data_IF_549481473091
#
_entry.id   IF_549481473091
#
_cell.length_a   1.000
_cell.length_b   1.000
_cell.length_c   1.000
_cell.angle_alpha   90.00
_cell.angle_beta   90.00
_cell.angle_gamma   90.00
#
_symmetry.space_group_name_H-M   'P 1'
#
loop_
_entity.id
_entity.type
_entity.pdbx_description
1 polymer ?
#
# COMPACT_ATOMS: atom_id res chain seq x y z
N UNK A 1 -49.90 -32.43 -2.10
CA UNK A 1 -49.56 -31.94 -3.90
C UNK A 1 -48.82 -30.71 -3.60
N UNK A 2 -47.62 -30.09 -3.96
CA UNK A 2 -47.28 -28.91 -3.52
C UNK A 2 -46.49 -28.90 -2.14
N UNK A 3 -45.68 -29.25 -1.22
CA UNK A 3 -44.26 -28.51 -1.10
C UNK A 3 -42.90 -28.87 -0.88
N UNK A 4 -41.67 -28.39 -1.69
CA UNK A 4 -40.90 -28.33 -2.64
C UNK A 4 -40.22 -27.19 -2.90
N UNK A 5 -40.69 -26.08 -2.90
CA UNK A 5 -40.30 -24.67 -3.76
C UNK A 5 -40.02 -24.10 -2.81
N UNK A 6 -39.79 -24.00 -1.40
CA UNK A 6 -39.22 -22.55 -0.62
C UNK A 6 -37.50 -22.98 0.12
N UNK A 7 -37.25 -24.31 0.15
CA UNK A 7 -35.58 -24.28 0.51
C UNK A 7 -34.56 -23.99 -0.37
N UNK A 8 -34.64 -23.14 -1.81
CA UNK A 8 -33.84 -22.54 -2.79
C UNK A 8 -33.41 -21.71 -2.35
N UNK A 9 -34.61 -20.72 -1.95
CA UNK A 9 -34.56 -19.26 -2.08
C UNK A 9 -33.65 -18.96 -0.48
N UNK A 10 -34.21 -19.85 0.77
CA UNK A 10 -33.18 -19.46 1.64
C UNK A 10 -32.34 -19.57 1.34
N UNK A 11 -31.66 -20.37 0.69
CA UNK A 11 -29.72 -21.11 0.42
C UNK A 11 -29.36 -19.87 -0.39
N UNK A 12 -30.02 -19.78 -1.56
CA UNK A 12 -29.38 -18.32 -1.89
C UNK A 12 -29.51 -16.74 -1.23
N UNK A 13 -30.14 -16.66 -0.29
CA UNK A 13 -30.20 -15.72 0.67
C UNK A 13 -29.29 -15.68 1.65
N UNK A 14 -29.20 -16.52 2.24
CA UNK A 14 -27.72 -17.32 2.87
C UNK A 14 -26.61 -16.62 2.43
N UNK A 15 -26.34 -17.46 1.22
CA UNK A 15 -24.68 -16.96 0.26
C UNK A 15 -24.84 -15.44 -0.38
N UNK A 16 -25.90 -14.98 -0.19
CA UNK A 16 -26.32 -13.16 -0.84
C UNK A 16 -25.23 -12.81 0.00
N UNK A 17 -26.01 -12.75 1.62
CA UNK A 17 -25.81 -12.34 2.80
C UNK A 17 -23.97 -13.03 3.21
N UNK A 18 -23.63 -13.90 3.26
CA UNK A 18 -22.69 -14.06 3.33
C UNK A 18 -21.53 -13.60 2.43
N UNK A 19 -22.02 -13.51 1.35
CA UNK A 19 -21.00 -12.59 0.06
C UNK A 19 -20.62 -11.28 0.55
N UNK A 20 -22.31 -10.57 1.02
CA UNK A 20 -21.51 -9.22 1.54
C UNK A 20 -21.03 -8.94 2.90
N UNK A 21 -21.36 -9.90 3.68
CA UNK A 21 -20.46 -9.77 4.47
C UNK A 21 -18.79 -9.98 4.38
N UNK A 22 -18.10 -10.89 3.59
CA UNK A 22 -16.46 -11.14 2.75
C UNK A 22 -16.49 -9.95 2.18
N UNK A 23 -17.52 -9.14 1.23
CA UNK A 23 -16.96 -7.77 0.88
C UNK A 23 -16.53 -6.67 1.88
N UNK A 24 -17.87 -6.80 3.03
CA UNK A 24 -17.03 -5.71 4.30
C UNK A 24 -15.88 -5.89 4.65
N UNK A 25 -15.54 -7.33 4.74
CA UNK A 25 -14.26 -7.94 5.96
C UNK A 25 -13.04 -7.54 5.02
N UNK A 26 -13.25 -7.93 3.56
CA UNK A 26 -12.50 -7.26 2.73
C UNK A 26 -12.00 -6.37 2.71
N UNK A 27 -13.06 -5.13 2.54
CA UNK A 27 -12.92 -3.77 2.52
C UNK A 27 -12.00 -3.04 4.24
N UNK A 28 -12.63 -3.45 5.40
CA UNK A 28 -11.95 -3.76 6.37
C UNK A 28 -10.64 -4.07 6.50
N UNK A 29 -9.73 -5.19 5.92
CA UNK A 29 -8.76 -5.69 5.60
C UNK A 29 -7.73 -4.95 4.97
N UNK A 30 -8.41 -4.68 3.44
CA UNK A 30 -7.89 -3.22 2.27
C UNK A 30 -7.70 -2.09 3.47
N UNK A 31 -8.29 -1.63 4.03
CA UNK A 31 -8.33 -0.32 5.06
C UNK A 31 -6.92 -0.48 5.99
N UNK A 32 -7.12 -1.59 6.20
CA UNK A 32 -6.20 -2.10 7.66
C UNK A 32 -4.29 -2.42 7.22
N UNK A 33 -5.15 -2.89 5.76
CA UNK A 33 -3.25 -2.51 4.60
C UNK A 33 -2.90 -1.38 4.01
N UNK A 34 -4.15 -0.59 3.90
CA UNK A 34 -3.56 1.05 3.63
C UNK A 34 -2.91 1.53 4.96
N UNK A 35 -3.65 1.21 6.25
CA UNK A 35 -2.91 2.16 7.44
C UNK A 35 -1.82 1.71 7.71
N UNK A 36 -1.46 0.29 7.64
CA UNK A 36 0.43 0.01 7.52
C UNK A 36 1.30 0.10 6.58
N UNK A 37 0.65 -0.24 5.04
CA UNK A 37 1.41 0.43 4.01
C UNK A 37 1.47 1.17 3.50
N UNK A 38 1.01 2.25 4.73
CA UNK A 38 0.98 4.54 4.25
C UNK A 38 0.51 3.99 2.78
N UNK A 39 -1.14 4.43 2.43
CA UNK A 39 -1.39 4.60 1.38
C UNK A 39 -0.87 6.27 1.10
N UNK A 40 -0.36 6.22 -0.10
CA UNK A 40 0.16 7.93 -0.46
C UNK A 40 -0.62 8.52 -0.34
N UNK A 41 -1.13 8.78 0.92
CA UNK A 41 -2.56 10.35 0.89
C UNK A 41 -1.88 11.30 0.13
N UNK A 42 -3.18 12.34 -0.14
CA UNK A 42 -3.02 13.38 -0.77
C UNK A 42 -1.67 14.20 -0.37
N UNK A 43 -1.35 14.19 1.13
CA UNK A 43 -0.56 14.79 1.59
C UNK A 43 1.22 14.73 1.41
N UNK A 44 1.09 13.23 1.21
CA UNK A 44 2.31 12.80 0.39
C UNK A 44 2.62 13.18 -1.24
N UNK A 45 1.43 13.14 -1.87
CA UNK A 45 1.48 13.56 -3.51
C UNK A 45 2.18 15.18 -3.91
N UNK A 46 1.17 15.73 -2.35
CA UNK A 46 1.80 17.04 -2.48
C UNK A 46 3.30 17.43 -1.79
N UNK A 47 3.87 16.76 -1.33
CA UNK A 47 5.19 17.00 -0.47
C UNK A 47 6.20 16.61 -1.55
N UNK A 48 5.36 15.63 -2.48
CA UNK A 48 6.46 15.00 -3.21
C UNK A 48 6.49 16.45 -4.83
N UNK A 49 5.39 16.90 -5.02
CA UNK A 49 5.24 17.79 -6.11
C UNK A 49 6.39 19.40 -4.93
N UNK A 50 5.55 19.41 -4.31
CA UNK A 50 6.60 20.81 -3.24
C UNK A 50 7.99 20.51 -3.47
N UNK A 51 8.40 19.56 -3.04
CA UNK A 51 9.33 19.17 -3.17
C UNK A 51 10.13 19.32 -4.55
N UNK A 52 9.49 18.92 -5.87
CA UNK A 52 10.40 19.25 -6.89
C UNK A 52 9.93 20.41 -7.18
N UNK A 53 9.04 21.09 -6.72
CA UNK A 53 9.36 22.48 -7.06
C UNK A 53 10.11 23.44 -6.46
N UNK A 54 10.28 23.27 -5.13
CA UNK A 54 12.03 23.42 -4.51
C UNK A 54 13.38 23.81 -5.13
N UNK A 55 13.32 22.15 -5.76
CA UNK A 55 15.10 21.94 -6.31
C UNK A 55 14.73 22.53 -7.39
N UNK A 56 13.70 22.73 -8.52
CA UNK A 56 13.53 23.81 -9.50
C UNK A 56 13.83 25.04 -9.50
N UNK A 57 13.56 25.89 -8.52
CA UNK A 57 13.56 27.08 -7.71
C UNK A 57 15.34 27.33 -7.56
N UNK A 58 15.72 26.42 -6.70
CA UNK A 58 16.92 26.31 -5.91
C UNK A 58 17.65 26.41 -7.23
N UNK A 59 17.69 25.45 -8.16
CA UNK A 59 18.85 25.55 -9.23
C UNK A 59 18.15 26.40 -10.04
N UNK A 60 17.14 27.79 -10.63
CA UNK A 60 16.59 28.57 -11.03
C UNK A 60 17.72 29.79 -10.39
N UNK A 61 17.56 29.87 -9.40
CA UNK A 61 18.15 30.67 -8.41
C UNK A 61 19.86 30.65 -8.03
N UNK A 62 20.13 29.41 -8.43
CA UNK A 62 21.92 29.03 -8.63
C UNK A 62 22.61 29.20 -9.94
N UNK A 63 21.61 29.71 -10.92
CA UNK A 63 21.85 30.71 -12.11
C UNK A 63 21.80 31.76 -12.32
N UNK A 64 21.69 32.12 -10.97
CA UNK A 64 21.23 33.94 -11.13
C UNK A 64 22.31 34.85 -10.25
N UNK A 65 22.42 33.75 -9.57
CA UNK A 65 24.05 34.20 -7.79
C UNK A 65 25.16 33.75 -8.91
N UNK A 66 25.56 34.64 -7.69
CA UNK A 66 27.15 34.76 -8.20
C UNK A 66 28.07 33.89 -8.07
N UNK A 67 29.50 33.12 -9.30
CA UNK A 67 29.85 32.30 -8.78
C UNK A 67 30.32 31.80 -7.23
N UNK A 68 30.65 32.00 -6.66
CA UNK A 68 30.94 32.26 -5.41
C UNK A 68 29.71 31.61 -4.23
N UNK A 69 28.82 31.93 -4.31
CA UNK A 69 27.60 30.94 -4.03
C UNK A 69 26.96 30.19 -4.42
N UNK A 70 27.11 29.90 -5.68
CA UNK A 70 26.65 29.10 -6.89
C UNK A 70 27.04 27.53 -6.03
N UNK A 71 28.44 27.42 -5.98
CA UNK A 71 28.61 26.07 -5.28
C UNK A 71 28.12 25.63 -4.34
N UNK A 72 27.99 26.68 -3.18
CA UNK A 72 27.35 26.12 -1.86
C UNK A 72 26.25 26.11 -1.74
N UNK A 73 25.18 26.26 -3.19
CA UNK A 73 23.86 26.45 -3.12
C UNK A 73 23.82 25.01 -3.66
N UNK A 74 24.53 24.35 -4.85
CA UNK A 74 24.13 23.23 -5.37
C UNK A 74 24.64 22.07 -4.29
N UNK A 75 25.41 22.29 -3.77
CA UNK A 75 26.05 20.82 -2.95
C UNK A 75 24.74 21.53 -1.66
N UNK A 76 24.92 22.11 -1.13
CA UNK A 76 23.13 22.50 -0.19
C UNK A 76 22.36 21.40 -0.47
N UNK A 77 21.68 21.80 -2.19
CA UNK A 77 20.65 21.45 -2.32
C UNK A 77 20.61 19.73 -2.76
N UNK A 78 21.83 19.18 -3.35
CA UNK A 78 22.27 17.66 -3.17
C UNK A 78 22.22 16.65 -2.04
N UNK A 79 22.89 17.53 -0.92
CA UNK A 79 23.10 16.94 0.10
C UNK A 79 21.38 17.33 1.55
N UNK A 80 20.46 18.19 0.39
CA UNK A 80 18.85 17.85 1.19
C UNK A 80 18.25 16.95 0.12
N UNK A 81 18.55 16.85 -1.32
CA UNK A 81 18.25 15.84 -1.66
C UNK A 81 18.35 14.47 -1.47
N UNK A 82 19.60 14.22 -0.92
CA UNK A 82 19.91 12.98 -0.50
C UNK A 82 19.24 12.52 1.14
N UNK A 83 18.92 13.41 1.78
CA UNK A 83 18.77 13.08 3.04
C UNK A 83 16.66 12.62 2.85
N UNK A 84 16.27 13.71 1.72
CA UNK A 84 14.92 13.09 1.26
C UNK A 84 14.87 11.47 0.56
N UNK A 85 15.74 11.33 -0.01
CA UNK A 85 16.31 9.76 -0.65
C UNK A 85 15.82 9.07 0.38
N UNK A 86 17.04 9.22 1.51
CA UNK A 86 16.71 8.19 2.79
C UNK A 86 15.77 8.28 3.69
N UNK A 87 15.28 9.00 3.69
CA UNK A 87 13.39 9.52 4.34
C UNK A 87 12.27 8.48 3.41
N UNK A 88 12.68 8.46 2.41
CA UNK A 88 11.82 7.50 1.44
C UNK A 88 12.04 6.41 1.52
N UNK A 89 13.09 5.85 1.69
CA UNK A 89 13.72 4.42 1.71
C UNK A 89 12.95 4.14 2.92
N UNK A 90 13.02 5.11 3.79
CA UNK A 90 12.63 4.91 5.31
C UNK A 90 11.45 4.34 5.31
N UNK A 91 10.70 4.96 5.13
CA UNK A 91 9.37 4.95 5.15
C UNK A 91 9.05 3.70 4.07
N UNK A 92 9.44 3.59 2.72
CA UNK A 92 9.52 2.53 2.01
C UNK A 92 9.97 0.73 2.87
N UNK A 93 10.59 0.74 3.95
CA UNK A 93 10.97 -0.14 4.01
C UNK A 93 10.07 -1.11 5.03
N UNK A 94 9.29 0.17 5.69
CA UNK A 94 7.76 -0.71 6.75
C UNK A 94 6.87 -1.47 5.57
N UNK A 95 6.33 -0.62 4.61
CA UNK A 95 5.45 -1.26 3.59
C UNK A 95 6.14 -2.48 2.69
N UNK A 96 7.25 -2.68 2.40
CA UNK A 96 8.08 -3.68 2.37
C UNK A 96 8.13 -5.01 3.22
N UNK A 97 8.59 -4.66 4.71
CA UNK A 97 7.77 -5.83 5.54
C UNK A 97 6.53 -6.64 5.84
N UNK A 98 5.39 -5.46 6.05
CA UNK A 98 4.59 -5.68 5.69
C UNK A 98 4.12 -6.79 4.37
N UNK A 99 4.39 -5.80 2.95
CA UNK A 99 4.45 -6.83 2.10
C UNK A 99 4.75 -8.34 2.15
N UNK A 100 5.92 -8.52 2.59
CA UNK A 100 6.47 -9.68 3.04
C UNK A 100 5.78 -10.39 3.90
N UNK A 101 5.02 -9.75 5.29
CA UNK A 101 3.89 -10.63 5.97
C UNK A 101 2.98 -11.24 5.69
N UNK A 102 2.51 -10.74 4.87
CA UNK A 102 0.99 -10.99 4.02
C UNK A 102 1.45 -12.37 3.30
N UNK A 103 2.64 -12.15 2.35
CA UNK A 103 2.84 -12.99 1.71
C UNK A 103 3.05 -14.22 1.90
N UNK A 104 3.88 -14.00 3.31
CA UNK A 104 4.31 -15.49 3.92
C UNK A 104 2.89 -15.82 4.84
N UNK A 105 2.04 -15.43 5.26
CA UNK A 105 0.56 -15.45 5.80
C UNK A 105 -0.06 -16.30 4.63
N UNK A 106 -0.14 -16.11 3.59
CA UNK A 106 -0.98 -16.69 2.24
C UNK A 106 -0.28 -17.38 2.31
N UNK A 107 0.93 -18.10 2.03
CA UNK A 107 1.88 -18.99 1.43
C UNK A 107 1.34 -20.14 2.31
N UNK A 108 1.51 -19.80 3.85
CA UNK A 108 0.95 -21.13 4.99
C UNK A 108 -0.44 -21.18 5.02
N UNK A 109 -1.25 -20.05 4.75
CA UNK A 109 -2.99 -20.64 4.93
C UNK A 109 -2.90 -21.98 2.93
N UNK A 110 -2.27 -21.31 2.23
CA UNK A 110 -2.15 -22.08 0.99
C UNK A 110 -1.43 -23.96 1.41
N UNK A 111 -0.58 -23.75 1.71
CA UNK A 111 -0.04 -24.76 2.01
C UNK A 111 -0.83 -25.60 2.81
N UNK A 112 -1.78 -25.19 4.04
CA UNK A 112 -2.07 -25.90 5.41
C UNK A 112 -3.67 -26.64 4.63
N UNK A 113 -4.29 -25.85 3.34
CA UNK A 113 -5.08 -26.18 2.53
C UNK A 113 -4.93 -27.12 1.63
N UNK A 114 -3.68 -27.05 1.15
CA UNK A 114 -3.29 -28.38 0.20
C UNK A 114 -3.10 -29.46 0.86
N UNK A 115 -2.68 -29.36 2.87
CA UNK A 115 -2.80 -30.72 2.99
C UNK A 115 -3.76 -30.87 3.37
N UNK A 116 -4.92 -30.42 3.99
CA UNK A 116 -6.46 -30.70 4.06
C UNK A 116 -7.15 -31.19 2.60
N UNK A 117 -6.91 -30.64 1.45
CA UNK A 117 -7.10 -31.43 0.24
C UNK A 117 -6.70 -32.84 0.20
N UNK A 118 -5.32 -32.88 0.47
CA UNK A 118 -4.29 -34.45 0.89
C UNK A 118 -5.22 -35.20 1.49
N UNK A 119 -5.58 -34.81 2.53
CA UNK A 119 -6.19 -35.61 3.39
C UNK A 119 -7.50 -35.84 2.94
N UNK A 120 -8.44 -35.04 2.24
CA UNK A 120 -9.83 -36.04 2.09
C UNK A 120 -9.86 -36.40 0.52
N UNK A 121 -8.75 -36.56 -0.38
CA UNK A 121 -8.87 -37.20 -1.28
C UNK A 121 -8.13 -38.84 -0.63
N UNK A 122 -7.43 -38.51 0.23
CA UNK A 122 -7.55 -40.36 0.70
C UNK A 122 -8.40 -40.60 1.39
#
# INVERSE_FOLDING_TARGET
>A
MADKHEEPKDEIGDLKQALENFEQEKERVRAIIGTIGGVPSFNTKLINIVFIVIIVVAVIISLIVDEKWRLLMIELTTVMLSVKIIYMIHIQMRVNHFKFWILSAIEWRINEMMVQIKQLKR
#
